data_IF_988125963422
#
_entry.id   IF_988125963422
#
_cell.length_a   1.000
_cell.length_b   1.000
_cell.length_c   1.000
_cell.angle_alpha   90.00
_cell.angle_beta   90.00
_cell.angle_gamma   90.00
#
_symmetry.space_group_name_H-M   'P 1'
#
loop_
_entity.id
_entity.type
_entity.pdbx_description
1 polymer ?
#
# COMPACT_ATOMS: atom_id res chain seq x y z
N UNK A 1 -20.24 -53.98 34.44
CA UNK A 1 -19.61 -53.61 33.49
C UNK A 1 -19.77 -52.40 33.42
N UNK A 2 -20.16 -51.24 34.34
CA UNK A 2 -19.63 -49.93 33.90
C UNK A 2 -18.41 -49.01 34.44
N UNK A 3 -17.77 -50.00 34.53
CA UNK A 3 -16.53 -48.96 35.82
C UNK A 3 -15.41 -49.00 34.75
N UNK A 4 -15.12 -49.29 33.33
CA UNK A 4 -14.18 -49.70 32.23
C UNK A 4 -13.95 -48.32 31.62
N UNK A 5 -14.88 -47.18 31.68
CA UNK A 5 -15.24 -46.03 31.23
C UNK A 5 -14.46 -45.10 31.96
N UNK A 6 -14.42 -45.07 33.36
CA UNK A 6 -14.55 -44.05 34.33
C UNK A 6 -12.75 -43.80 34.40
N UNK A 7 -12.49 -45.25 34.01
CA UNK A 7 -11.29 -45.18 34.47
C UNK A 7 -9.71 -44.53 33.52
N UNK A 8 -10.23 -44.64 32.46
CA UNK A 8 -9.52 -43.80 31.39
C UNK A 8 -9.59 -42.26 31.09
N UNK A 9 -10.74 -41.99 31.91
CA UNK A 9 -10.54 -40.30 32.11
C UNK A 9 -10.14 -39.49 33.44
N UNK A 10 -9.68 -40.89 34.37
CA UNK A 10 -8.75 -40.18 35.32
C UNK A 10 -7.40 -40.47 35.00
N UNK A 11 -6.86 -41.24 33.68
CA UNK A 11 -5.31 -40.98 33.18
C UNK A 11 -5.03 -39.74 32.29
N UNK A 12 -5.59 -38.84 32.00
CA UNK A 12 -5.47 -37.61 31.58
C UNK A 12 -4.90 -36.63 32.81
N UNK A 13 -3.25 -36.77 32.73
CA UNK A 13 -3.02 -35.56 34.01
C UNK A 13 -3.47 -34.14 33.18
N UNK A 14 -3.98 -33.57 34.35
CA UNK A 14 -5.22 -32.46 34.31
C UNK A 14 -3.79 -31.46 33.31
N UNK A 15 -2.52 -31.40 33.97
CA UNK A 15 -1.09 -30.41 33.03
C UNK A 15 -1.28 -30.31 31.84
N UNK A 16 -1.30 -31.59 30.88
CA UNK A 16 -1.35 -31.33 29.82
C UNK A 16 -2.03 -31.10 28.79
N UNK A 17 -3.74 -31.05 29.64
CA UNK A 17 -4.93 -30.08 29.16
C UNK A 17 -4.84 -28.62 29.02
N UNK A 18 -4.34 -28.26 29.83
CA UNK A 18 -3.96 -26.59 30.40
C UNK A 18 -2.57 -26.32 29.62
N UNK A 19 -1.44 -27.21 29.37
CA UNK A 19 -0.78 -26.49 28.32
C UNK A 19 -0.80 -26.70 26.41
N UNK A 20 -2.25 -27.52 26.51
CA UNK A 20 -2.71 -27.94 25.38
C UNK A 20 -3.50 -26.26 24.99
N UNK A 21 -4.48 -26.08 25.85
CA UNK A 21 -5.03 -24.91 25.88
C UNK A 21 -4.71 -23.82 25.53
N UNK A 22 -3.27 -23.25 26.24
CA UNK A 22 -2.53 -22.44 26.39
C UNK A 22 -1.78 -22.02 25.32
N UNK A 23 -1.26 -23.15 24.35
CA UNK A 23 -0.63 -23.47 23.03
C UNK A 23 -1.79 -22.85 21.91
N UNK A 24 -3.01 -23.24 22.15
CA UNK A 24 -4.28 -23.06 21.65
C UNK A 24 -4.75 -21.52 21.33
N UNK A 25 -4.49 -21.48 22.44
CA UNK A 25 -5.05 -19.88 22.71
C UNK A 25 -3.63 -19.03 22.22
N UNK A 26 -2.28 -19.26 22.31
CA UNK A 26 -1.36 -18.42 21.80
C UNK A 26 -1.26 -18.41 19.96
N UNK A 27 -1.67 -19.97 19.41
CA UNK A 27 -1.85 -19.81 18.55
C UNK A 27 -2.86 -19.11 17.46
N UNK A 28 -3.79 -18.70 18.27
CA UNK A 28 -4.94 -17.64 17.68
C UNK A 28 -4.80 -16.70 18.52
N UNK A 29 -3.91 -15.86 19.08
CA UNK A 29 -3.40 -14.69 19.20
C UNK A 29 -2.57 -14.20 18.13
N UNK A 30 -1.85 -15.13 17.20
CA UNK A 30 -1.07 -14.85 16.49
C UNK A 30 -1.41 -14.66 15.02
N UNK A 31 -2.63 -15.72 14.91
CA UNK A 31 -3.78 -14.96 13.75
C UNK A 31 -4.70 -13.94 13.72
N UNK A 32 -4.61 -13.27 14.96
CA UNK A 32 -5.56 -12.06 14.93
C UNK A 32 -4.48 -10.97 14.51
N UNK A 33 -3.82 -10.89 14.25
CA UNK A 33 -2.81 -10.00 13.82
C UNK A 33 -3.08 -9.88 12.25
N UNK A 34 -4.10 -10.18 11.87
CA UNK A 34 -3.95 -9.75 10.09
C UNK A 34 -5.00 -8.84 9.71
N UNK A 35 -4.87 -7.81 11.03
CA UNK A 35 -6.03 -6.19 11.02
C UNK A 35 -5.80 -5.60 9.28
N UNK A 36 -6.85 -5.67 8.51
CA UNK A 36 -7.24 -4.93 7.48
C UNK A 36 -6.70 -5.12 5.77
N UNK A 37 -7.11 -5.63 5.31
CA UNK A 37 -7.00 -5.81 4.15
C UNK A 37 -7.19 -4.49 3.92
N UNK A 38 -6.59 -3.43 4.04
CA UNK A 38 -6.05 -2.22 3.57
C UNK A 38 -6.11 -2.14 1.98
N UNK A 39 -7.38 -2.20 0.92
CA UNK A 39 -7.24 -2.09 0.10
C UNK A 39 -6.02 -0.10 -0.91
N UNK A 40 -5.48 -1.03 -1.61
CA UNK A 40 -4.59 0.42 -2.26
C UNK A 40 -5.24 1.37 -2.65
N UNK A 41 -5.05 2.36 -2.37
CA UNK A 41 -5.85 3.44 -3.03
C UNK A 41 -5.96 3.51 -4.98
N UNK A 42 -6.70 3.68 -5.43
CA UNK A 42 -7.05 3.43 -6.61
C UNK A 42 -7.14 4.63 -7.09
N UNK A 43 -6.56 4.84 -8.24
CA UNK A 43 -6.55 6.06 -9.48
C UNK A 43 -7.55 6.45 -9.90
N UNK A 44 -8.30 7.33 -9.75
CA UNK A 44 -9.86 7.76 -10.31
C UNK A 44 -9.54 8.43 -11.23
N UNK A 45 -8.61 9.13 -11.35
CA UNK A 45 -8.96 10.54 -12.37
C UNK A 45 -7.58 11.96 -12.13
N UNK A 46 -7.08 12.18 -13.47
CA UNK A 46 -5.56 12.76 -13.26
C UNK A 46 -5.76 13.18 -14.84
N UNK A 47 -4.64 14.27 -15.23
CA UNK A 47 -3.95 15.01 -16.31
C UNK A 47 -2.76 14.07 -16.60
N UNK A 48 -2.67 13.89 -17.81
CA UNK A 48 -1.38 12.95 -18.30
C UNK A 48 -0.46 14.18 -18.23
N UNK A 49 1.22 14.01 -18.05
CA UNK A 49 2.15 15.07 -17.97
C UNK A 49 2.32 15.63 -19.33
N UNK A 50 2.32 16.75 -19.47
CA UNK A 50 2.51 17.36 -20.60
C UNK A 50 4.06 17.34 -20.91
N UNK A 51 4.23 16.85 -22.73
CA UNK A 51 5.34 16.52 -22.60
C UNK A 51 6.58 18.01 -22.64
N UNK A 52 7.18 18.49 -22.79
CA UNK A 52 8.16 19.36 -23.04
C UNK A 52 8.44 19.80 -24.20
N UNK A 53 8.38 20.77 -25.17
CA UNK A 53 8.58 21.13 -26.14
C UNK A 53 10.36 20.53 -27.05
N UNK A 54 11.29 21.54 -25.87
CA UNK A 54 11.87 21.48 -26.43
C UNK A 54 12.44 19.32 -25.94
N UNK A 55 12.37 19.09 -24.92
CA UNK A 55 12.36 17.50 -25.19
C UNK A 55 11.61 16.84 -26.20
N UNK A 56 10.52 17.92 -26.86
CA UNK A 56 9.89 16.98 -28.46
C UNK A 56 10.87 17.59 -29.17
N UNK A 57 11.10 18.37 -29.26
CA UNK A 57 12.05 18.83 -30.53
C UNK A 57 13.15 17.98 -30.67
N UNK A 58 13.71 17.76 -29.59
CA UNK A 58 15.05 16.88 -29.33
C UNK A 58 15.10 15.38 -29.25
N UNK A 59 13.71 14.65 -29.76
CA UNK A 59 13.43 13.90 -29.30
C UNK A 59 14.25 12.91 -27.66
N UNK A 60 14.21 13.59 -26.61
CA UNK A 60 15.12 13.31 -25.70
C UNK A 60 13.41 12.39 -24.58
N UNK A 61 13.53 11.18 -24.67
CA UNK A 61 12.88 10.65 -23.44
C UNK A 61 13.54 10.36 -21.93
N UNK A 62 12.60 9.80 -21.16
CA UNK A 62 12.94 10.17 -19.72
C UNK A 62 11.93 9.14 -18.96
N UNK A 63 12.62 9.46 -17.63
CA UNK A 63 11.49 9.59 -16.57
C UNK A 63 11.61 9.83 -15.73
N UNK A 64 10.65 10.16 -14.93
CA UNK A 64 9.89 10.84 -13.48
C UNK A 64 9.75 10.08 -12.43
N UNK A 65 10.79 9.57 -10.97
CA UNK A 65 9.99 9.35 -9.95
C UNK A 65 9.61 10.41 -8.81
N UNK A 66 8.34 10.37 -8.80
CA UNK A 66 7.68 11.50 -8.40
C UNK A 66 7.10 10.70 -6.64
N UNK A 67 7.44 11.41 -5.68
CA UNK A 67 6.82 11.17 -4.20
C UNK A 67 5.52 12.02 -4.15
N UNK A 68 4.65 11.74 -3.67
CA UNK A 68 3.29 12.52 -3.08
C UNK A 68 2.69 11.88 -1.85
N UNK A 69 1.81 12.20 -1.14
CA UNK A 69 0.68 12.07 -0.16
C UNK A 69 -0.36 11.60 -0.76
N UNK A 70 -1.51 10.79 -0.35
CA UNK A 70 -2.83 10.63 -0.97
C UNK A 70 -3.37 11.24 0.86
N UNK A 71 -4.56 12.00 0.94
CA UNK A 71 -5.06 12.19 2.00
C UNK A 71 -6.45 11.09 1.52
N UNK A 72 -6.93 11.13 2.78
CA UNK A 72 -8.29 10.26 3.08
C UNK A 72 -9.37 10.52 1.89
N UNK A 73 -9.43 11.86 1.51
CA UNK A 73 -9.84 12.41 0.29
C UNK A 73 -10.05 11.64 -1.03
N UNK A 74 -8.77 11.42 -1.21
CA UNK A 74 -7.98 11.22 -2.71
C UNK A 74 -7.15 12.01 -2.79
N UNK A 75 -6.69 13.09 -2.73
CA UNK A 75 -6.38 14.53 -2.82
C UNK A 75 -4.49 14.45 -2.85
N UNK A 76 -3.68 14.37 -3.74
CA UNK A 76 -2.16 14.66 -3.92
C UNK A 76 -1.62 15.97 -3.03
N UNK A 77 -0.77 15.62 -2.04
CA UNK A 77 -0.14 16.81 -1.47
C UNK A 77 1.31 16.26 -1.33
N UNK A 78 2.28 17.23 -0.61
CA UNK A 78 3.84 17.16 -0.60
C UNK A 78 3.81 16.75 -1.62
N UNK A 79 4.14 16.88 -2.66
CA UNK A 79 4.33 16.34 -4.49
C UNK A 79 6.01 16.51 -4.34
N UNK A 80 7.05 15.97 -4.70
CA UNK A 80 8.19 15.88 -5.06
C UNK A 80 8.73 14.98 -5.65
N UNK A 81 9.79 15.23 -6.62
CA UNK A 81 10.53 14.39 -7.69
C UNK A 81 11.82 14.11 -6.51
N UNK A 82 12.25 12.47 -6.73
CA UNK A 82 12.86 11.87 -5.89
C UNK A 82 14.17 11.48 -6.93
N UNK A 83 13.74 11.08 -8.10
CA UNK A 83 14.68 10.86 -9.25
C UNK A 83 14.17 11.27 -10.71
N UNK A 84 14.95 11.53 -11.48
CA UNK A 84 14.57 11.70 -12.96
C UNK A 84 16.25 11.63 -13.62
N UNK A 85 15.46 11.27 -14.94
CA UNK A 85 16.73 11.29 -16.20
C UNK A 85 15.77 11.24 -17.48
N UNK A 86 16.50 12.35 -18.35
CA UNK A 86 17.60 13.55 -17.82
C UNK A 86 17.26 14.39 -16.71
N UNK A 87 17.88 14.88 -16.23
CA UNK A 87 17.48 15.36 -14.40
C UNK A 87 16.98 16.99 -15.02
N UNK A 88 15.87 17.46 -14.56
CA UNK A 88 15.41 18.45 -14.92
C UNK A 88 14.65 18.86 -15.98
N UNK A 89 14.91 17.88 -17.24
CA UNK A 89 13.63 17.88 -18.09
C UNK A 89 12.35 17.83 -17.95
N UNK A 90 11.78 16.88 -17.12
CA UNK A 90 10.45 16.71 -17.61
C UNK A 90 9.85 17.00 -15.88
N UNK A 91 10.76 17.02 -14.58
CA UNK A 91 10.02 17.42 -13.55
C UNK A 91 8.90 18.16 -13.22
N UNK A 92 8.79 19.18 -13.74
CA UNK A 92 7.88 20.54 -13.94
C UNK A 92 6.47 19.50 -14.22
N UNK A 93 6.95 18.92 -15.64
CA UNK A 93 5.59 18.45 -16.17
C UNK A 93 4.71 16.90 -15.43
N UNK A 94 5.67 16.41 -14.73
CA UNK A 94 5.38 15.00 -13.83
C UNK A 94 4.45 15.69 -12.71
N UNK A 95 5.24 17.04 -12.06
CA UNK A 95 4.48 17.64 -10.56
C UNK A 95 3.47 18.27 -10.66
N UNK A 96 2.87 19.04 -12.28
CA UNK A 96 1.77 19.37 -12.80
C UNK A 96 0.99 18.28 -12.54
N UNK A 97 1.49 17.55 -13.46
CA UNK A 97 0.37 16.30 -13.85
C UNK A 97 -0.11 15.33 -11.97
N UNK A 98 1.00 15.10 -11.85
CA UNK A 98 0.30 14.36 -10.41
C UNK A 98 -0.18 15.42 -9.39
N UNK A 99 -0.12 16.47 -9.58
CA UNK A 99 -1.18 17.69 -8.75
C UNK A 99 -2.38 17.32 -8.80
N UNK A 100 -2.90 17.04 -9.91
CA UNK A 100 -4.13 17.10 -10.92
C UNK A 100 -4.80 15.54 -10.91
N UNK A 101 -3.94 14.66 -9.89
CA UNK A 101 -4.22 13.41 -9.50
C UNK A 101 -4.99 12.97 -8.17
N UNK A 102 -6.32 12.32 -8.83
CA UNK A 102 -7.50 11.91 -7.43
C UNK A 102 -7.50 10.26 -7.45
N UNK A 103 -7.56 9.97 -5.84
CA UNK A 103 -7.88 8.42 -5.87
C UNK A 103 -8.66 8.13 -5.05
N UNK A 104 -9.30 7.29 -5.05
CA UNK A 104 -10.52 6.47 -4.36
C UNK A 104 -9.54 5.87 -3.06
N UNK A 105 -10.01 6.37 -1.98
CA UNK A 105 -9.33 5.65 -0.77
C UNK A 105 -10.81 4.90 -0.53
N UNK A 106 -10.27 3.37 0.23
CA UNK A 106 -11.75 2.66 0.79
C UNK A 106 -11.05 2.04 1.88
N UNK A 107 -12.15 1.84 2.91
CA UNK A 107 -11.61 1.23 4.24
C UNK A 107 -10.83 1.66 5.17
N UNK A 108 -10.26 3.20 5.03
CA UNK A 108 -9.76 3.92 5.47
C UNK A 108 -10.59 4.27 6.88
N UNK A 109 -10.22 4.46 8.38
CA UNK A 109 -10.79 5.36 9.37
C UNK A 109 -10.24 6.89 8.61
N UNK A 110 -10.86 7.84 8.52
CA UNK A 110 -10.96 9.12 8.35
C UNK A 110 -9.65 9.81 8.55
N UNK A 111 -9.52 9.61 9.98
CA UNK A 111 -8.26 9.60 10.78
C UNK A 111 -6.88 9.29 10.87
N UNK A 112 -6.47 8.61 9.59
CA UNK A 112 -5.29 7.66 9.66
C UNK A 112 -4.65 8.21 8.39
N UNK A 113 -3.98 9.21 8.13
CA UNK A 113 -2.51 9.58 7.54
C UNK A 113 -2.86 9.32 6.45
N UNK A 114 -2.14 10.35 5.70
CA UNK A 114 -1.63 10.68 4.42
C UNK A 114 -0.94 9.35 3.88
N UNK A 115 -1.39 8.58 2.56
CA UNK A 115 -0.64 7.51 2.08
C UNK A 115 0.85 7.93 1.81
N UNK A 116 1.46 7.44 1.85
CA UNK A 116 2.69 8.20 0.80
C UNK A 116 2.81 6.87 -0.28
N UNK A 117 2.99 7.38 -1.45
CA UNK A 117 3.85 6.86 -2.86
C UNK A 117 4.52 7.51 -3.53
N UNK A 118 5.23 6.78 -4.07
CA UNK A 118 5.87 6.77 -5.44
C UNK A 118 5.46 6.33 -6.71
N UNK A 119 5.33 7.07 -7.89
CA UNK A 119 4.85 6.38 -8.97
C UNK A 119 6.16 7.24 -9.69
N UNK A 120 6.73 6.28 -10.81
CA UNK A 120 7.48 6.61 -12.17
C UNK A 120 6.65 6.77 -13.45
N UNK A 121 6.90 7.78 -13.51
CA UNK A 121 6.39 8.94 -15.28
C UNK A 121 7.18 9.08 -15.97
N UNK A 122 6.91 7.69 -17.18
CA UNK A 122 7.98 7.83 -18.24
C UNK A 122 7.38 8.38 -19.28
N UNK A 123 8.50 8.98 -20.28
CA UNK A 123 8.28 10.00 -21.45
C UNK A 123 8.99 9.13 -22.33
N UNK A 124 7.94 9.02 -23.63
CA UNK A 124 8.62 8.19 -24.34
C UNK A 124 7.63 8.91 -25.90
N UNK A 125 8.37 9.20 -26.86
CA UNK A 125 7.28 9.83 -27.93
C UNK A 125 7.15 8.45 -28.58
N UNK A 126 6.08 8.18 -29.34
CA UNK A 126 6.10 7.35 -30.10
C UNK A 126 6.03 7.56 -31.77
N UNK A 127 6.63 6.55 -31.85
CA UNK A 127 7.24 6.94 -33.96
C UNK A 127 6.39 6.79 -34.90
#
# INVERSE_FOLDING_TARGET
MSGSHVFLMRLYPSSLYRLRIVVLIFVQIFYSGCAGIQNPPEFVTGDMPNYPEAAKADRTSGWVDVEYLISPQGETSSISVIASSPSGVFDKAALEAVATWRFRVIGIELDQLQMKRISRLVFKLED
#
